data_IF_898732386868
#
_entry.id   IF_898732386868
#
_cell.length_a   1.000
_cell.length_b   1.000
_cell.length_c   1.000
_cell.angle_alpha   90.00
_cell.angle_beta   90.00
_cell.angle_gamma   90.00
#
_symmetry.space_group_name_H-M   'P 1'
#
loop_
_entity.id
_entity.type
_entity.pdbx_description
1 polymer ?
#
# COMPACT_ATOMS: atom_id res chain seq x y z
N UNK A 1 -30.45 7.21 2.39
CA UNK A 1 -29.53 6.91 1.28
C UNK A 1 -28.18 7.11 1.80
N UNK A 2 -27.74 5.41 1.68
CA UNK A 2 -26.14 5.16 2.10
C UNK A 2 -25.35 5.71 1.03
N UNK A 3 -24.66 6.69 1.00
CA UNK A 3 -23.45 6.65 0.21
C UNK A 3 -22.42 5.64 1.08
N UNK A 4 -22.32 5.38 0.25
CA UNK A 4 -20.96 3.60 0.21
C UNK A 4 -19.70 4.56 -0.36
N UNK A 5 -19.02 4.78 -0.45
CA UNK A 5 -18.19 5.71 -1.12
C UNK A 5 -16.51 5.20 -0.84
N UNK A 6 -16.11 4.78 -2.12
CA UNK A 6 -15.47 3.40 -2.24
C UNK A 6 -13.68 3.82 -3.14
N UNK A 7 -12.64 2.80 -2.39
CA UNK A 7 -11.41 2.94 -3.05
C UNK A 7 -11.46 1.88 -3.78
N UNK A 8 -10.71 2.00 -4.74
CA UNK A 8 -10.75 0.86 -5.72
C UNK A 8 -9.25 0.33 -6.21
N UNK A 9 -8.29 -0.37 -5.65
CA UNK A 9 -6.98 -1.23 -5.82
C UNK A 9 -7.44 -2.27 -7.00
N UNK A 10 -7.53 -1.69 -8.27
CA UNK A 10 -7.65 -3.14 -9.26
C UNK A 10 -6.55 -3.37 -9.31
N UNK A 11 -6.42 -5.09 -9.82
CA UNK A 11 -4.50 -5.61 -9.89
C UNK A 11 -4.65 -5.37 -11.95
N UNK A 12 -3.56 -4.87 -12.34
CA UNK A 12 -3.14 -4.64 -13.33
C UNK A 12 -2.62 -5.87 -13.84
N UNK A 13 -3.00 -6.39 -15.04
CA UNK A 13 -2.27 -7.36 -15.51
C UNK A 13 -1.71 -7.16 -16.99
N UNK A 14 -0.51 -6.86 -16.74
CA UNK A 14 0.61 -6.38 -17.95
C UNK A 14 1.88 -6.78 -17.86
N UNK A 15 1.81 -7.22 -19.42
CA UNK A 15 3.00 -7.93 -20.12
C UNK A 15 4.33 -7.12 -20.34
N UNK A 16 4.94 -7.79 -19.46
CA UNK A 16 6.33 -7.11 -19.41
C UNK A 16 7.62 -6.92 -20.48
N UNK A 17 7.97 -5.84 -21.19
CA UNK A 17 9.55 -5.86 -21.99
C UNK A 17 10.61 -6.58 -21.43
N UNK A 18 11.96 -6.70 -21.61
CA UNK A 18 12.55 -7.25 -21.14
C UNK A 18 13.91 -6.42 -20.30
N UNK A 19 14.66 -6.48 -19.13
CA UNK A 19 14.96 -5.61 -18.05
C UNK A 19 16.11 -5.06 -18.78
N UNK A 20 16.50 -3.96 -18.49
CA UNK A 20 17.66 -3.31 -18.11
C UNK A 20 18.28 -2.93 -16.74
N UNK A 21 19.59 -3.04 -16.63
CA UNK A 21 20.21 -3.07 -15.55
C UNK A 21 19.74 -1.35 -14.50
N UNK A 22 20.04 -2.06 -12.74
CA UNK A 22 19.70 -0.92 -12.00
C UNK A 22 21.34 -0.59 -11.60
N UNK A 23 20.94 1.12 -11.72
CA UNK A 23 22.09 1.81 -10.99
C UNK A 23 22.59 1.34 -9.46
N UNK A 24 24.09 1.57 -9.18
CA UNK A 24 24.59 1.34 -8.37
C UNK A 24 25.09 2.61 -7.42
N UNK A 25 24.90 2.19 -5.80
CA UNK A 25 25.00 3.13 -4.57
C UNK A 25 24.67 4.23 -4.23
N UNK A 26 23.86 4.21 -3.02
CA UNK A 26 23.56 4.82 -1.81
C UNK A 26 23.99 4.14 -0.84
N UNK A 27 24.41 5.00 0.22
CA UNK A 27 25.68 4.65 1.71
C UNK A 27 24.74 4.49 2.63
N UNK A 28 25.35 2.99 2.75
CA UNK A 28 24.48 2.34 3.36
C UNK A 28 25.11 1.78 5.15
N UNK A 29 25.13 3.11 5.79
CA UNK A 29 25.33 2.61 7.40
C UNK A 29 24.25 3.48 8.22
N UNK A 30 23.12 3.81 8.54
CA UNK A 30 22.67 3.81 9.28
C UNK A 30 22.03 2.72 10.03
N UNK A 31 22.52 2.62 11.18
CA UNK A 31 21.92 1.74 11.89
C UNK A 31 20.38 1.91 12.47
N UNK A 32 19.27 0.76 12.15
CA UNK A 32 18.52 1.13 12.67
C UNK A 32 18.22 1.21 14.28
N UNK A 33 17.15 2.63 14.72
CA UNK A 33 17.73 2.21 16.01
C UNK A 33 16.73 1.14 16.91
N UNK A 34 17.70 0.50 17.58
CA UNK A 34 16.56 -0.83 18.39
C UNK A 34 15.47 -0.32 19.33
N UNK A 35 14.29 -0.08 19.67
CA UNK A 35 13.33 0.05 20.60
C UNK A 35 13.51 -0.63 21.37
N UNK A 36 13.58 0.37 22.90
CA UNK A 36 13.77 -0.07 23.95
C UNK A 36 12.45 -1.19 24.59
N UNK A 37 12.17 -2.22 25.39
CA UNK A 37 11.46 -2.98 25.71
C UNK A 37 10.10 -2.18 25.68
N UNK A 38 9.90 -1.08 26.50
CA UNK A 38 8.84 -0.18 26.82
C UNK A 38 8.32 0.68 25.23
N UNK A 39 8.77 0.82 24.31
CA UNK A 39 8.69 0.97 23.07
C UNK A 39 8.16 -0.30 22.88
N UNK A 40 8.59 -1.05 22.72
CA UNK A 40 8.13 -2.48 22.11
C UNK A 40 6.68 -3.05 22.32
N UNK A 41 7.01 -2.99 23.86
CA UNK A 41 5.51 -3.44 24.62
C UNK A 41 4.23 -2.03 23.76
N UNK A 42 4.70 -0.81 23.88
CA UNK A 42 3.58 0.52 23.96
C UNK A 42 3.37 0.16 22.13
N UNK A 43 4.18 -0.12 21.22
CA UNK A 43 4.10 -0.85 19.79
C UNK A 43 3.17 -1.69 19.71
N UNK A 44 3.53 -2.81 20.36
CA UNK A 44 2.54 -4.05 20.20
C UNK A 44 1.33 -3.74 20.50
N UNK A 45 1.06 -2.73 21.70
CA UNK A 45 -0.39 -2.65 22.28
C UNK A 45 -1.14 -1.67 21.22
N UNK A 46 -0.84 -1.14 20.47
CA UNK A 46 -1.21 -0.33 19.14
C UNK A 46 -1.34 -1.19 18.08
N UNK A 47 -0.21 -1.89 18.07
CA UNK A 47 -0.51 -3.09 16.38
C UNK A 47 -1.83 -4.00 17.02
N UNK A 48 -1.72 -4.73 18.19
CA UNK A 48 -3.41 -5.32 18.88
C UNK A 48 -4.64 -4.32 18.62
N UNK A 49 -4.48 -2.69 18.35
CA UNK A 49 -6.00 -1.96 17.94
C UNK A 49 -5.92 -2.31 16.62
N UNK A 50 -4.88 -2.16 15.89
CA UNK A 50 -5.02 -2.70 14.41
C UNK A 50 -5.42 -3.37 13.78
N UNK A 51 -4.35 -4.91 14.23
CA UNK A 51 -5.11 -6.11 13.47
C UNK A 51 -5.12 -7.07 14.60
N UNK A 52 -5.45 -8.69 14.46
CA UNK A 52 -4.93 -9.59 15.17
C UNK A 52 -3.95 -10.36 14.24
N UNK A 53 -3.70 -10.41 13.28
CA UNK A 53 -2.92 -11.01 12.31
C UNK A 53 -1.46 -10.73 11.98
N UNK A 54 -0.32 -12.03 12.47
CA UNK A 54 0.89 -11.48 12.80
C UNK A 54 1.82 -10.94 11.44
N UNK A 55 0.83 -11.78 10.39
CA UNK A 55 1.86 -10.71 9.14
C UNK A 55 1.35 -9.61 8.94
N UNK A 56 0.71 -8.63 9.34
CA UNK A 56 0.06 -7.28 8.75
C UNK A 56 0.49 -6.83 10.23
N UNK A 57 0.50 -7.27 11.24
CA UNK A 57 1.48 -6.82 12.51
C UNK A 57 3.15 -6.46 12.09
N UNK A 58 3.57 -7.09 11.13
CA UNK A 58 4.82 -7.17 10.88
C UNK A 58 5.31 -6.62 10.09
N UNK A 59 4.49 -7.17 8.69
CA UNK A 59 4.52 -5.45 7.49
C UNK A 59 4.00 -4.09 8.56
N UNK A 60 3.68 -3.59 9.52
CA UNK A 60 3.37 -2.26 9.75
C UNK A 60 4.85 -1.78 10.68
N UNK A 61 5.53 -3.12 11.33
CA UNK A 61 6.86 -2.85 12.12
C UNK A 61 7.69 -2.40 11.10
N UNK A 62 8.15 -3.30 9.99
CA UNK A 62 9.01 -2.85 8.83
C UNK A 62 8.73 -1.36 8.02
N UNK A 63 7.44 -1.08 8.26
CA UNK A 63 6.79 0.20 7.72
C UNK A 63 7.58 1.88 8.50
N UNK A 64 7.64 1.23 9.70
CA UNK A 64 8.42 2.65 10.56
C UNK A 64 10.22 2.71 9.73
N UNK A 65 10.83 1.89 9.48
CA UNK A 65 12.09 1.84 8.87
C UNK A 65 12.23 1.86 7.57
N UNK A 66 11.25 1.77 6.88
CA UNK A 66 11.06 2.59 5.34
C UNK A 66 10.69 4.30 5.32
N UNK A 67 11.48 4.86 4.76
CA UNK A 67 11.59 6.60 5.05
C UNK A 67 9.88 6.70 3.97
N UNK A 68 9.91 5.55 2.77
CA UNK A 68 8.78 6.60 2.13
C UNK A 68 7.27 5.92 2.91
N UNK A 69 7.14 5.20 3.77
CA UNK A 69 5.76 4.52 4.23
C UNK A 69 6.16 5.13 5.82
N UNK A 70 6.18 6.63 6.09
CA UNK A 70 5.93 6.94 7.50
C UNK A 70 5.05 7.57 7.53
N UNK A 71 4.53 8.02 6.52
CA UNK A 71 3.43 8.67 6.59
C UNK A 71 2.28 7.72 7.62
N UNK A 72 1.95 7.09 5.71
CA UNK A 72 1.18 5.93 6.02
C UNK A 72 1.28 4.79 7.28
N UNK A 73 2.71 4.58 8.09
CA UNK A 73 2.66 4.34 8.92
C UNK A 73 1.96 4.79 10.63
N UNK A 74 2.24 6.07 10.55
CA UNK A 74 1.89 6.92 11.42
C UNK A 74 -0.04 6.70 11.37
N UNK A 75 -0.55 6.67 9.68
CA UNK A 75 -1.94 7.01 9.61
C UNK A 75 -2.83 5.41 9.66
N UNK A 76 -1.54 4.75 9.84
CA UNK A 76 -2.11 3.60 10.42
C UNK A 76 -2.70 3.05 11.77
N UNK A 77 -1.49 3.75 12.34
CA UNK A 77 -1.59 3.76 14.05
C UNK A 77 -2.35 5.48 14.68
N UNK A 78 -3.19 5.55 13.81
CA UNK A 78 -4.21 6.59 14.22
C UNK A 78 -3.97 8.35 14.33
N UNK A 79 -3.14 8.51 13.33
CA UNK A 79 -2.77 9.75 13.24
C UNK A 79 -3.13 10.04 11.47
N UNK A 80 -4.76 10.01 11.46
CA UNK A 80 -5.53 10.19 10.06
C UNK A 80 -6.56 10.67 10.60
N UNK A 81 -7.94 11.09 9.90
CA UNK A 81 -8.80 11.96 9.72
C UNK A 81 -10.19 11.38 10.86
N UNK A 82 -9.69 10.43 11.26
CA UNK A 82 -10.38 10.06 12.30
C UNK A 82 -10.41 9.31 13.91
N UNK A 83 -8.74 10.25 14.25
CA UNK A 83 -8.40 10.25 15.26
C UNK A 83 -7.79 8.42 15.78
N UNK A 84 -7.82 7.92 15.33
CA UNK A 84 -8.26 6.38 15.62
C UNK A 84 -7.46 5.28 15.00
N UNK A 85 -6.78 4.30 15.37
CA UNK A 85 -6.25 3.13 14.63
C UNK A 85 -6.73 2.56 13.63
N UNK A 86 -6.15 2.39 12.15
CA UNK A 86 -7.25 1.64 11.37
C UNK A 86 -6.97 0.48 11.70
N UNK A 87 -8.57 -0.02 11.15
CA UNK A 87 -8.53 -1.68 11.27
C UNK A 87 -8.39 -2.38 10.07
N UNK A 88 -7.56 -3.71 10.33
CA UNK A 88 -6.92 -3.82 9.04
C UNK A 88 -6.73 -5.54 9.23
N UNK A 89 -7.67 -6.37 8.26
CA UNK A 89 -7.49 -7.46 8.03
C UNK A 89 -7.48 -8.50 6.41
N UNK A 90 -7.54 -9.67 6.49
CA UNK A 90 -7.48 -10.21 5.16
C UNK A 90 -8.46 -10.29 5.11
N UNK A 91 -9.62 -10.57 4.38
CA UNK A 91 -11.13 -10.56 3.89
C UNK A 91 -10.68 -11.58 2.45
N UNK A 92 -12.02 -11.67 1.67
CA UNK A 92 -12.67 -12.67 0.96
C UNK A 92 -13.34 -11.15 0.44
N UNK A 93 -12.57 -10.42 -0.59
CA UNK A 93 -13.19 -9.34 -0.75
C UNK A 93 -14.66 -9.29 -2.11
N UNK A 94 -14.67 -10.67 -2.25
CA UNK A 94 -16.00 -10.73 -2.86
C UNK A 94 -17.57 -10.84 -2.13
N UNK A 95 -17.01 -11.29 -0.96
CA UNK A 95 -18.00 -11.01 -0.05
C UNK A 95 -18.77 -9.92 0.66
N UNK A 96 -17.92 -8.93 0.31
CA UNK A 96 -17.84 -7.33 0.57
C UNK A 96 -18.49 -6.67 -0.78
N UNK A 97 -18.18 -7.32 -1.67
CA UNK A 97 -19.09 -6.82 -3.16
C UNK A 97 -18.71 -7.85 -4.27
N UNK A 98 -19.18 -8.58 -5.18
CA UNK A 98 -18.72 -9.06 -5.91
C UNK A 98 -17.42 -8.22 -6.78
N UNK A 99 -17.53 -7.41 -7.05
CA UNK A 99 -16.78 -6.72 -8.14
C UNK A 99 -15.37 -6.40 -7.32
N UNK A 100 -15.32 -6.60 -6.29
CA UNK A 100 -14.39 -6.65 -5.65
C UNK A 100 -13.28 -7.95 -5.58
N UNK A 101 -14.12 -8.85 -6.27
CA UNK A 101 -13.25 -10.11 -6.17
C UNK A 101 -11.69 -10.09 -6.67
N UNK A 102 -11.69 -9.02 -7.62
CA UNK A 102 -9.97 -9.07 -8.12
C UNK A 102 -8.91 -8.44 -7.90
N UNK A 103 -9.97 -7.26 -6.62
CA UNK A 103 -9.18 -6.42 -6.13
C UNK A 103 -7.90 -7.10 -4.96
N UNK A 104 -7.00 -5.98 -4.85
CA UNK A 104 -5.72 -6.46 -3.94
C UNK A 104 -5.90 -6.03 -2.83
N UNK A 105 -6.77 -4.73 -2.40
CA UNK A 105 -6.99 -4.47 -1.19
C UNK A 105 -8.68 -3.30 -1.58
N UNK A 106 -8.70 -3.05 -0.23
CA UNK A 106 -10.12 -2.05 -0.22
C UNK A 106 -9.84 -1.25 1.04
N UNK A 107 -9.74 -0.09 0.87
CA UNK A 107 -9.65 0.95 2.30
C UNK A 107 -11.16 1.32 2.07
N UNK A 108 -11.63 1.81 3.20
CA UNK A 108 -13.32 1.86 3.54
C UNK A 108 -13.68 2.61 4.75
N UNK A 109 -14.27 3.74 5.05
CA UNK A 109 -14.67 4.52 6.19
C UNK A 109 -15.89 4.16 6.35
N UNK A 110 -16.12 3.55 7.58
CA UNK A 110 -17.07 3.04 7.96
C UNK A 110 -17.54 3.27 9.45
N UNK A 111 -19.41 3.95 9.86
CA UNK A 111 -19.60 4.56 11.15
C UNK A 111 -18.45 5.38 12.10
N UNK A 112 -17.44 6.30 11.22
CA UNK A 112 -16.50 6.71 11.87
C UNK A 112 -15.13 6.26 11.88
N UNK A 113 -14.84 5.37 11.28
CA UNK A 113 -13.51 4.25 11.84
C UNK A 113 -13.12 4.18 9.93
N UNK A 114 -11.90 4.15 9.89
CA UNK A 114 -11.30 3.30 8.92
C UNK A 114 -11.15 1.42 8.51
N UNK A 115 -11.03 1.72 7.50
CA UNK A 115 -10.62 0.13 7.36
C UNK A 115 -9.96 -0.10 6.17
N UNK A 116 -8.89 -1.23 6.48
CA UNK A 116 -8.45 -2.01 5.18
C UNK A 116 -8.85 -3.14 5.49
N UNK A 117 -9.24 -3.43 3.69
CA UNK A 117 -9.29 -5.02 3.71
C UNK A 117 -8.62 -5.10 2.53
N UNK A 118 -7.37 -6.38 2.77
CA UNK A 118 -6.78 -6.98 1.96
C UNK A 118 -6.95 -8.69 1.68
N UNK A 119 -6.85 -8.23 0.01
CA UNK A 119 -7.78 -9.49 -0.27
C UNK A 119 -6.90 -11.12 0.00
N UNK A 120 -8.00 -11.97 0.63
CA UNK A 120 -6.57 -13.05 1.49
C UNK A 120 -6.46 -13.75 0.31
N UNK A 121 -6.33 -13.56 -1.22
CA UNK A 121 -5.13 -13.94 -1.77
C UNK A 121 -3.88 -14.00 -1.45
N UNK A 122 -3.68 -12.87 -0.88
CA UNK A 122 -1.80 -12.42 -0.79
C UNK A 122 -1.64 -12.50 0.82
N UNK A 123 -2.89 -13.42 1.55
CA UNK A 123 -1.61 -14.19 2.79
C UNK A 123 -0.74 -14.76 2.36
N UNK A 124 0.01 -14.86 3.37
CA UNK A 124 1.48 -15.48 3.49
C UNK A 124 2.45 -14.71 2.58
N UNK A 125 2.06 -13.30 1.93
CA UNK A 125 3.37 -12.62 1.02
C UNK A 125 4.01 -11.68 1.82
N UNK A 126 5.09 -11.83 1.41
CA UNK A 126 5.98 -10.93 2.08
C UNK A 126 5.74 -9.89 3.04
N UNK A 127 6.47 -9.39 4.34
CA UNK A 127 5.80 -8.54 4.77
C UNK A 127 6.23 -7.28 4.27
N UNK A 128 7.01 -7.23 3.23
CA UNK A 128 7.66 -6.04 2.68
C UNK A 128 6.50 -5.70 1.85
N UNK A 129 5.72 -6.25 0.81
CA UNK A 129 4.68 -6.53 -0.28
C UNK A 129 4.02 -6.06 0.59
N UNK A 130 2.82 -6.38 1.76
CA UNK A 130 2.00 -5.74 2.33
C UNK A 130 2.38 -4.77 3.09
N UNK A 131 3.73 -4.65 3.31
CA UNK A 131 3.69 -2.90 3.92
C UNK A 131 3.57 -1.38 2.60
N UNK A 132 4.08 -2.04 1.26
CA UNK A 132 3.59 -1.72 -0.08
C UNK A 132 2.20 -1.14 -0.26
N UNK A 133 1.32 -2.67 -0.21
CA UNK A 133 -0.08 -2.30 -0.25
C UNK A 133 -0.67 -1.43 0.75
N UNK A 134 -0.22 -1.79 2.10
CA UNK A 134 -0.44 -0.92 3.48
C UNK A 134 -0.22 0.85 3.67
N UNK A 135 0.44 1.22 2.49
CA UNK A 135 0.92 2.35 2.23
C UNK A 135 0.36 2.84 1.32
N UNK A 136 0.07 2.30 0.18
CA UNK A 136 -1.20 2.84 -0.63
C UNK A 136 -2.87 3.03 0.04
N UNK A 137 -2.94 1.66 0.73
CA UNK A 137 -4.53 1.94 1.21
C UNK A 137 -4.82 2.73 2.30
N UNK A 138 -3.41 3.62 2.98
CA UNK A 138 -3.45 4.20 4.22
C UNK A 138 -3.33 5.61 3.72
N UNK A 139 -3.67 6.22 2.46
CA UNK A 139 -4.17 7.24 1.38
C UNK A 139 -5.25 7.78 1.80
N UNK A 140 -6.19 6.49 1.52
CA UNK A 140 -7.40 7.04 1.77
C UNK A 140 -8.45 6.83 3.03
N UNK A 141 -8.55 8.31 3.56
CA UNK A 141 -8.96 8.49 4.61
C UNK A 141 -10.58 9.07 5.05
N UNK A 142 -11.12 9.26 3.65
CA UNK A 142 -12.32 9.66 3.71
C UNK A 142 -13.08 8.81 2.50
N UNK A 143 -14.43 9.14 2.08
CA UNK A 143 -15.28 8.43 1.17
C UNK A 143 -14.77 9.60 -0.71
N UNK A 144 -14.09 10.41 -0.73
CA UNK A 144 -13.79 10.45 -2.14
C UNK A 144 -12.80 10.02 -2.74
N UNK A 145 -12.42 9.95 -3.68
CA UNK A 145 -11.16 9.41 -3.95
C UNK A 145 -11.40 10.13 -5.74
N UNK A 146 -9.88 10.32 -5.73
CA UNK A 146 -9.71 10.93 -7.43
C UNK A 146 -8.46 10.89 -7.84
N UNK A 147 -8.02 11.08 -9.73
CA UNK A 147 -7.17 10.26 -10.36
C UNK A 147 -5.72 10.93 -9.58
N UNK A 148 -5.79 11.83 -9.22
CA UNK A 148 -4.70 12.61 -8.26
C UNK A 148 -4.83 11.52 -7.19
N UNK A 149 -5.40 11.56 -6.13
CA UNK A 149 -5.27 10.58 -5.24
C UNK A 149 -4.61 9.36 -5.51
N UNK A 150 -5.63 8.25 -6.42
CA UNK A 150 -4.90 6.70 -7.10
C UNK A 150 -3.20 7.03 -7.62
N UNK A 151 -3.10 8.30 -8.31
CA UNK A 151 -1.84 8.43 -8.93
C UNK A 151 -0.60 8.38 -7.96
N UNK A 152 -1.01 9.41 -6.90
CA UNK A 152 -0.20 9.20 -5.65
C UNK A 152 -0.02 7.91 -4.81
N UNK A 153 -0.99 7.19 -4.90
CA UNK A 153 -0.91 6.10 -4.03
C UNK A 153 -0.12 4.95 -4.39
N UNK A 154 -0.53 4.81 -5.96
CA UNK A 154 0.05 4.07 -6.55
C UNK A 154 1.71 4.50 -6.77
N UNK A 155 2.34 5.72 -6.44
CA UNK A 155 3.75 5.99 -6.80
C UNK A 155 4.19 5.79 -5.68
N UNK A 156 3.41 6.34 -4.45
CA UNK A 156 3.62 5.62 -2.85
C UNK A 156 4.34 4.53 -3.14
N UNK A 157 2.87 3.22 -3.11
CA UNK A 157 3.88 2.17 -3.44
C UNK A 157 4.30 1.43 -3.68
N UNK A 158 4.80 2.05 -4.62
CA UNK A 158 5.85 1.62 -5.98
C UNK A 158 7.20 2.46 -5.20
N UNK A 159 7.20 3.63 -4.50
CA UNK A 159 8.87 3.59 -3.90
C UNK A 159 8.94 3.22 -2.80
N UNK A 160 7.80 2.85 -1.84
CA UNK A 160 7.85 2.14 -0.67
C UNK A 160 8.70 0.78 -1.11
N UNK A 161 8.41 -0.22 -2.30
CA UNK A 161 8.38 -1.13 -2.48
C UNK A 161 9.96 -0.91 -3.47
N UNK A 162 10.34 -0.16 -3.89
CA UNK A 162 11.50 0.25 -4.56
C UNK A 162 12.64 0.10 -3.31
N UNK A 163 12.77 0.62 -2.18
CA UNK A 163 13.25 1.12 -0.84
C UNK A 163 13.54 -0.30 -0.48
N UNK A 164 12.60 -1.15 0.05
CA UNK A 164 12.65 -2.56 0.51
C UNK A 164 13.82 -3.10 -0.45
N UNK A 165 13.69 -3.47 -1.79
CA UNK A 165 14.15 -3.69 -2.57
C UNK A 165 15.90 -3.63 -3.06
N UNK A 166 16.18 -2.21 -2.27
CA UNK A 166 17.32 -1.79 -2.03
C UNK A 166 18.47 -2.29 -1.57
N UNK A 167 17.49 -3.52 -0.14
CA UNK A 167 18.05 -3.95 1.05
C UNK A 167 17.84 -5.48 0.79
N UNK A 168 16.47 -5.97 0.15
CA UNK A 168 16.03 -7.04 0.01
C UNK A 168 16.35 -7.19 -1.56
N UNK A 169 17.11 -7.35 -2.34
CA UNK A 169 17.03 -7.79 -3.85
C UNK A 169 16.09 -9.27 -4.09
N UNK A 170 16.38 -9.59 -3.83
CA UNK A 170 15.48 -11.00 -3.94
C UNK A 170 14.27 -11.52 -3.95
N UNK A 171 13.56 -10.05 -2.99
CA UNK A 171 12.37 -10.12 -2.92
C UNK A 171 11.52 -10.41 -4.34
N UNK A 172 12.41 -9.58 -5.37
CA UNK A 172 11.89 -9.24 -6.53
C UNK A 172 11.72 -11.19 -7.06
N UNK A 173 12.10 -12.01 -6.77
CA UNK A 173 12.21 -13.37 -7.63
C UNK A 173 11.19 -14.06 -6.61
N UNK A 174 10.42 -13.53 -5.34
CA UNK A 174 9.21 -14.01 -5.11
C UNK A 174 8.06 -13.94 -5.46
N UNK A 175 7.98 -14.49 -7.25
CA UNK A 175 6.92 -14.43 -7.82
C UNK A 175 5.79 -15.35 -7.63
N UNK A 176 6.05 -16.29 -6.66
CA UNK A 176 4.72 -17.00 -6.56
C UNK A 176 3.80 -16.50 -5.55
N UNK A 177 4.01 -15.26 -5.59
CA UNK A 177 3.13 -14.56 -4.31
C UNK A 177 2.53 -13.03 -6.13
N UNK A 178 1.25 -13.33 -6.01
CA UNK A 178 0.43 -12.28 -6.91
C UNK A 178 1.00 -10.83 -7.03
N UNK A 179 0.84 -10.28 -5.23
CA UNK A 179 1.11 -9.30 -5.09
C UNK A 179 2.43 -8.39 -5.37
N UNK A 180 3.80 -9.72 -5.34
CA UNK A 180 5.19 -9.45 -5.60
C UNK A 180 5.43 -8.79 -6.99
N UNK A 181 4.52 -9.71 -7.60
CA UNK A 181 4.28 -9.74 -9.42
C UNK A 181 3.57 -8.12 -9.72
N UNK A 182 2.69 -7.78 -9.26
CA UNK A 182 1.82 -6.19 -9.29
C UNK A 182 3.36 -5.39 -8.51
N UNK A 183 3.75 -5.51 -7.71
CA UNK A 183 4.83 -4.97 -7.53
C UNK A 183 6.27 -4.33 -8.02
N UNK A 184 6.27 -5.55 -8.70
CA UNK A 184 7.65 -5.71 -9.82
C UNK A 184 7.04 -4.76 -10.65
N UNK A 185 5.82 -4.71 -11.41
CA UNK A 185 5.34 -3.92 -12.19
C UNK A 185 5.32 -2.42 -12.14
N UNK A 186 5.20 -2.27 -11.11
CA UNK A 186 4.71 -0.51 -10.82
C UNK A 186 6.27 -0.43 -10.26
N UNK A 187 7.21 -1.10 -9.78
CA UNK A 187 8.31 -0.28 -9.57
C UNK A 187 8.73 -0.44 -10.89
N UNK A 188 8.68 -1.35 -11.37
CA UNK A 188 9.21 -0.87 -13.38
C UNK A 188 8.76 0.88 -14.23
N UNK A 189 7.45 0.54 -13.79
CA UNK A 189 6.90 1.88 -14.28
C UNK A 189 7.61 3.05 -13.65
N UNK A 190 7.53 2.89 -12.31
CA UNK A 190 8.17 3.96 -11.88
C UNK A 190 9.75 4.55 -11.79
N UNK A 191 10.48 3.66 -11.75
CA UNK A 191 12.09 3.29 -12.17
C UNK A 191 12.03 4.29 -13.58
N UNK A 192 11.60 3.19 -14.92
CA UNK A 192 11.44 4.29 -15.85
C UNK A 192 10.97 5.23 -16.07
N UNK A 193 10.58 5.61 -15.60
CA UNK A 193 9.67 6.82 -15.56
C UNK A 193 10.72 7.90 -14.39
N UNK A 194 12.16 7.72 -14.62
CA UNK A 194 12.93 8.07 -13.21
C UNK A 194 12.24 8.77 -12.13
N UNK A 195 11.65 7.89 -11.58
CA UNK A 195 10.97 8.04 -9.79
C UNK A 195 9.82 9.21 -10.11
N UNK A 196 9.49 9.00 -11.03
CA UNK A 196 8.09 10.08 -11.13
C UNK A 196 6.88 9.64 -11.46
N UNK A 197 5.69 10.06 -11.06
CA UNK A 197 4.76 9.44 -11.50
C UNK A 197 4.05 9.60 -12.69
N UNK A 198 4.78 9.70 -13.92
CA UNK A 198 4.45 10.22 -14.90
C UNK A 198 3.86 8.59 -15.89
N UNK A 199 4.64 7.70 -15.80
CA UNK A 199 3.85 6.43 -15.93
C UNK A 199 2.83 5.60 -15.47
N UNK A 200 2.97 6.05 -14.10
CA UNK A 200 1.76 5.45 -13.24
C UNK A 200 0.24 6.14 -13.55
N UNK A 201 0.48 7.75 -13.60
CA UNK A 201 -0.68 8.47 -14.26
C UNK A 201 -1.59 7.85 -15.27
N UNK A 202 -0.54 7.67 -16.47
CA UNK A 202 -0.77 6.80 -17.43
C UNK A 202 -1.55 6.05 -17.63
N UNK A 203 -1.07 4.80 -16.45
CA UNK A 203 -2.05 3.75 -16.54
C UNK A 203 -3.54 3.79 -15.74
N UNK A 204 -3.47 4.38 -14.87
CA UNK A 204 -4.47 4.99 -14.14
C UNK A 204 -5.11 5.62 -14.65
N UNK A 205 -5.30 6.56 -15.76
CA UNK A 205 -5.95 7.48 -16.03
C UNK A 205 -7.01 6.37 -17.51
N UNK A 206 -5.94 5.16 -17.93
CA UNK A 206 -6.49 4.72 -19.27
C UNK A 206 -6.84 3.46 -18.83
N UNK A 207 -6.97 3.04 -17.29
CA UNK A 207 -7.65 1.90 -17.07
C UNK A 207 -9.31 1.98 -16.71
N UNK A 208 -10.22 0.99 -16.85
CA UNK A 208 -11.93 1.03 -16.97
C UNK A 208 -12.04 1.58 -15.65
N UNK A 209 -11.80 0.94 -14.02
CA UNK A 209 -12.03 1.54 -13.18
C UNK A 209 -11.64 2.59 -12.29
N UNK A 210 -10.73 3.58 -13.24
CA UNK A 210 -10.85 4.64 -12.87
C UNK A 210 -11.39 5.65 -13.76
N UNK A 211 -12.30 5.43 -14.49
CA UNK A 211 -12.67 6.44 -15.30
C UNK A 211 -13.44 7.53 -15.52
N UNK A 212 -14.02 6.95 -14.44
CA UNK A 212 -15.36 8.01 -13.84
C UNK A 212 -14.76 8.84 -12.42
N UNK A 213 -13.48 8.92 -12.39
CA UNK A 213 -13.33 9.47 -10.64
C UNK A 213 -12.75 10.72 -11.20
N UNK A 214 -13.45 11.63 -10.53
CA UNK A 214 -12.49 13.22 -10.36
C UNK A 214 -10.81 13.61 -10.69
N UNK A 215 -10.78 14.06 -11.09
CA UNK A 215 -9.08 14.58 -11.78
C UNK A 215 -8.71 14.88 -9.65
N UNK A 216 -9.98 15.67 -9.03
CA UNK A 216 -8.82 15.78 -7.90
C UNK A 216 -10.40 15.96 -6.31
N UNK A 217 -10.13 15.19 -5.38
CA UNK A 217 -11.39 15.04 -4.58
C UNK A 217 -10.96 15.62 -2.67
N UNK A 218 -11.74 16.25 -2.27
CA UNK A 218 -11.34 16.78 -0.99
C UNK A 218 -10.35 16.49 0.22
N UNK A 219 -10.73 15.31 0.22
CA UNK A 219 -9.13 14.27 0.89
C UNK A 219 -8.37 14.29 0.23
N UNK A 220 -7.90 14.95 -0.76
CA UNK A 220 -6.82 14.97 -1.52
C UNK A 220 -6.49 15.90 -2.41
N UNK A 221 -5.26 17.26 -1.92
CA UNK A 221 -5.50 18.55 -2.86
C UNK A 221 -3.79 18.56 -2.58
#
# INVERSE_FOLDING_TARGET
MHKIALVLACSLLLTLPPAWGAPKDADANIKPAVLTTREQRKLNSKLSEVTKDDEIKEAIRIMNDCISSRYSYNAILGNNLTKKPVKITFKNLAEINPNYADYDALGMKNKGRLYIFINQKHKGAPPEALASLLSHEAMHQDEFNSVNEETYAWSLEAAVWTEFLKTKPDLRNKTEYSLVNRLNTLNSLFVNANYTDKYIRKVIKNHQGYKDLPLRSVGFD
#
